data_IF_740475074101
#
_entry.id   IF_740475074101
#
_cell.length_a   1.000
_cell.length_b   1.000
_cell.length_c   1.000
_cell.angle_alpha   90.00
_cell.angle_beta   90.00
_cell.angle_gamma   90.00
#
_symmetry.space_group_name_H-M   'P 1'
#
loop_
_entity.id
_entity.type
_entity.pdbx_description
1 polymer ?
#
# COMPACT_ATOMS: atom_id res chain seq x y z
N UNK A 1 -13.31 -4.23 -9.19
CA UNK A 1 -13.88 -5.52 -7.91
C UNK A 1 -13.65 -5.58 -6.99
N UNK A 2 -14.66 -6.33 -6.13
CA UNK A 2 -13.97 -6.67 -4.54
C UNK A 2 -13.67 -8.47 -4.08
N UNK A 3 -12.48 -8.46 -3.83
CA UNK A 3 -12.17 -10.39 -3.60
C UNK A 3 -12.32 -10.26 -2.33
N UNK A 4 -13.85 -10.54 -1.77
CA UNK A 4 -13.43 -11.16 -0.08
C UNK A 4 -12.68 -12.58 -0.27
N UNK A 5 -13.01 -13.25 -1.30
CA UNK A 5 -11.76 -15.03 -0.92
C UNK A 5 -10.61 -14.93 -1.56
N UNK A 6 -9.95 -15.15 -0.71
CA UNK A 6 -8.42 -15.35 -1.11
C UNK A 6 -8.23 -16.19 -2.40
N UNK A 7 -8.84 -17.23 -2.71
CA UNK A 7 -8.06 -17.91 -3.51
C UNK A 7 -8.69 -17.35 -5.03
N UNK A 8 -10.25 -16.78 -5.03
CA UNK A 8 -10.36 -15.97 -6.51
C UNK A 8 -9.49 -15.02 -6.41
N UNK A 9 -9.02 -14.26 -4.81
CA UNK A 9 -8.45 -13.43 -5.38
C UNK A 9 -6.90 -13.95 -5.64
N UNK A 10 -5.92 -14.88 -6.03
CA UNK A 10 -4.98 -14.96 -6.01
C UNK A 10 -4.59 -15.19 -7.76
N UNK A 11 -5.90 -16.10 -7.94
CA UNK A 11 -6.30 -15.58 -9.71
C UNK A 11 -6.19 -14.76 -10.52
N UNK A 12 -6.69 -13.85 -9.94
CA UNK A 12 -6.48 -12.39 -10.57
C UNK A 12 -5.11 -11.42 -10.04
N UNK A 13 -4.33 -12.45 -9.31
CA UNK A 13 -3.19 -11.23 -8.81
C UNK A 13 -2.10 -11.78 -9.65
N UNK A 14 -1.91 -10.74 -10.50
CA UNK A 14 -0.97 -11.62 -11.85
C UNK A 14 0.44 -11.19 -11.85
N UNK A 15 0.86 -10.53 -10.54
CA UNK A 15 2.19 -10.41 -10.00
C UNK A 15 2.74 -11.41 -8.59
N UNK A 16 1.48 -11.60 -8.43
CA UNK A 16 1.93 -12.68 -7.19
C UNK A 16 1.68 -12.45 -5.72
N UNK A 17 0.98 -13.24 -5.04
CA UNK A 17 1.62 -12.88 -3.30
C UNK A 17 2.59 -12.40 -2.59
N UNK A 18 3.61 -13.58 -2.92
CA UNK A 18 4.87 -13.66 -2.47
C UNK A 18 4.59 -14.18 -1.00
N UNK A 19 5.73 -13.81 0.20
CA UNK A 19 5.79 -14.46 1.33
C UNK A 19 5.10 -13.36 2.26
N UNK A 20 4.84 -13.55 3.59
CA UNK A 20 3.97 -13.04 4.49
C UNK A 20 5.28 -11.95 5.05
N UNK A 21 4.99 -10.69 4.45
CA UNK A 21 5.49 -9.29 5.17
C UNK A 21 5.77 -9.70 6.51
N UNK A 22 7.15 -10.49 6.72
CA UNK A 22 7.41 -10.28 8.30
C UNK A 22 8.33 -8.73 8.59
N UNK A 23 8.80 -8.56 7.55
CA UNK A 23 10.01 -7.45 8.05
C UNK A 23 9.21 -6.33 8.52
N UNK A 24 8.45 -6.04 8.06
CA UNK A 24 7.14 -4.77 8.12
C UNK A 24 5.68 -5.09 9.02
N UNK A 25 5.83 -5.78 9.54
CA UNK A 25 4.22 -6.56 9.86
C UNK A 25 4.06 -5.69 11.42
N UNK A 26 5.31 -5.15 11.93
CA UNK A 26 4.85 -4.41 13.14
C UNK A 26 4.55 -2.97 12.84
N UNK A 27 4.56 -2.59 11.14
CA UNK A 27 3.43 -1.08 11.08
C UNK A 27 2.90 -1.54 10.10
N UNK A 28 2.13 -2.74 10.15
CA UNK A 28 0.79 -3.20 9.51
C UNK A 28 -0.37 -3.44 10.67
N UNK A 29 -1.47 -3.11 10.54
CA UNK A 29 -2.71 -3.59 11.18
C UNK A 29 -3.56 -4.79 10.49
N UNK A 30 -3.72 -6.16 10.54
CA UNK A 30 -3.76 -6.99 9.04
C UNK A 30 -2.45 -7.60 9.09
N UNK A 31 -2.90 -8.96 8.40
CA UNK A 31 -1.89 -9.38 7.14
C UNK A 31 -1.62 -9.19 6.17
N UNK A 32 -0.80 -8.84 5.64
CA UNK A 32 -0.13 -8.62 4.66
C UNK A 32 1.05 -9.42 3.83
N UNK A 33 1.53 -9.09 2.52
CA UNK A 33 2.57 -10.04 1.94
C UNK A 33 3.28 -9.10 1.29
N UNK A 34 4.43 -9.67 0.28
CA UNK A 34 5.59 -8.82 -0.39
C UNK A 34 6.25 -10.09 -1.30
N UNK A 35 5.68 -9.20 -2.55
CA UNK A 35 6.39 -10.01 -3.25
C UNK A 35 7.81 -9.07 -4.35
N UNK A 36 8.86 -8.86 -4.18
CA UNK A 36 10.01 -8.19 -4.77
C UNK A 36 9.73 -8.65 -6.21
N UNK A 37 9.64 -7.64 -7.27
CA UNK A 37 9.70 -7.40 -8.86
C UNK A 37 11.00 -7.54 -8.82
N UNK A 38 11.85 -6.67 -8.75
CA UNK A 38 13.13 -6.17 -9.21
C UNK A 38 14.50 -7.29 -8.40
N UNK A 39 15.63 -7.13 -8.84
CA UNK A 39 16.57 -7.42 -8.25
C UNK A 39 17.00 -6.26 -7.60
N UNK A 40 17.24 -6.52 -6.15
CA UNK A 40 18.22 -5.06 -5.40
C UNK A 40 19.05 -4.93 -6.15
N UNK A 41 19.82 -5.28 -7.17
CA UNK A 41 21.27 -4.75 -7.38
C UNK A 41 20.93 -3.89 -8.79
N UNK A 42 19.32 -3.99 -9.37
CA UNK A 42 19.44 -3.27 -10.24
C UNK A 42 19.29 -1.44 -10.04
N UNK A 43 19.30 -0.82 -8.44
CA UNK A 43 19.09 0.46 -8.39
C UNK A 43 17.63 1.05 -8.58
N UNK A 44 16.84 0.13 -9.27
CA UNK A 44 14.84 0.43 -8.47
C UNK A 44 13.99 -0.69 -7.68
N UNK A 45 13.74 -0.47 -6.81
CA UNK A 45 13.40 -1.47 -5.79
C UNK A 45 11.81 -1.22 -6.59
N UNK A 46 11.52 -2.29 -6.57
CA UNK A 46 9.63 -2.03 -6.81
C UNK A 46 9.06 -3.92 -6.58
N UNK A 47 7.95 -3.87 -5.76
CA UNK A 47 7.59 -5.38 -4.76
C UNK A 47 5.78 -5.21 -5.44
N UNK A 48 5.60 -6.20 -5.65
CA UNK A 48 4.11 -6.44 -5.07
C UNK A 48 3.58 -6.84 -3.61
N UNK A 49 2.63 -5.75 -3.33
CA UNK A 49 2.34 -5.58 -1.65
C UNK A 49 0.63 -6.27 -1.59
N UNK A 50 0.39 -7.20 -1.20
CA UNK A 50 -0.89 -7.65 -0.85
C UNK A 50 -1.32 -7.75 0.36
N UNK A 51 -2.54 -7.42 0.54
CA UNK A 51 -2.84 -7.06 2.03
C UNK A 51 -4.23 -7.38 2.16
N UNK A 52 -4.05 -8.42 2.84
CA UNK A 52 -5.71 -8.71 3.13
C UNK A 52 -7.01 -8.23 3.57
N UNK A 53 -8.16 -8.56 3.60
CA UNK A 53 -9.46 -7.31 3.66
C UNK A 53 -8.80 -6.66 5.38
N UNK A 54 -9.23 -5.40 5.10
CA UNK A 54 -8.81 -4.41 6.67
C UNK A 54 -7.42 -4.37 6.92
N UNK A 55 -6.31 -5.11 6.12
CA UNK A 55 -4.94 -5.11 6.40
C UNK A 55 -4.85 -2.94 5.78
N UNK A 56 -4.16 -2.37 6.71
CA UNK A 56 -3.17 -1.01 6.29
C UNK A 56 -2.25 -1.08 7.27
N UNK A 57 -1.41 -0.29 6.13
CA UNK A 57 0.01 0.50 6.79
C UNK A 57 -0.28 1.39 7.52
N UNK A 58 0.67 1.69 8.38
CA UNK A 58 0.56 2.73 9.67
C UNK A 58 0.86 3.55 8.53
N UNK A 59 0.63 5.46 9.17
CA UNK A 59 0.60 6.21 8.63
C UNK A 59 2.23 6.43 8.43
N UNK A 60 2.92 7.16 7.67
CA UNK A 60 4.48 7.22 7.06
C UNK A 60 4.69 8.19 6.35
N UNK A 61 6.02 8.15 6.06
CA UNK A 61 6.60 9.52 5.18
C UNK A 61 7.77 9.00 4.01
N UNK A 62 8.31 9.08 3.07
CA UNK A 62 9.10 9.19 2.32
C UNK A 62 9.59 10.12 2.09
N UNK A 63 10.40 10.62 2.83
CA UNK A 63 11.44 11.37 3.14
C UNK A 63 12.52 11.84 2.27
N UNK A 64 12.48 12.93 1.12
CA UNK A 64 13.37 13.07 0.33
C UNK A 64 13.79 14.79 0.23
N UNK A 65 15.02 14.91 -0.15
CA UNK A 65 15.76 16.43 -0.22
C UNK A 65 15.43 17.00 -1.49
N UNK A 66 15.51 15.89 -2.90
CA UNK A 66 14.73 16.32 -3.74
C UNK A 66 14.28 14.79 -4.22
N UNK A 67 13.39 14.47 -5.72
CA UNK A 67 12.48 13.62 -6.09
C UNK A 67 12.09 12.72 -5.16
N UNK A 68 12.32 11.80 -5.38
CA UNK A 68 11.84 10.46 -3.94
C UNK A 68 9.88 10.18 -4.03
N UNK A 69 9.72 10.10 -3.14
CA UNK A 69 8.20 9.38 -2.94
C UNK A 69 8.10 7.57 -3.38
N UNK A 70 6.62 7.56 -3.65
CA UNK A 70 6.41 6.19 -3.85
C UNK A 70 5.59 5.93 -4.99
N UNK A 71 5.91 5.51 -5.97
CA UNK A 71 4.39 5.32 -7.23
C UNK A 71 3.76 3.73 -6.66
N UNK A 72 2.76 4.06 -6.43
CA UNK A 72 1.88 3.17 -6.23
C UNK A 72 0.75 2.86 -8.23
N UNK A 73 0.63 1.59 -8.16
CA UNK A 73 0.04 0.98 -9.21
C UNK A 73 -0.58 0.04 -9.00
N UNK A 74 -2.22 -0.16 -9.22
CA UNK A 74 -3.24 -1.17 -7.99
C UNK A 74 -3.45 -2.36 -9.45
N UNK A 75 -3.01 -3.33 -9.17
CA UNK A 75 -3.10 -4.63 -9.63
C UNK A 75 -4.30 -5.40 -9.74
N UNK A 76 -5.16 -5.69 -8.31
CA UNK A 76 -6.36 -6.51 -8.06
C UNK A 76 -6.91 -6.07 -6.66
N UNK A 77 -8.16 -6.14 -6.86
CA UNK A 77 -8.90 -5.53 -6.04
C UNK A 77 -9.18 -4.55 -5.59
N UNK A 78 -9.99 -3.98 -4.21
CA UNK A 78 -10.33 -2.62 -4.01
C UNK A 78 -9.56 -1.69 -2.54
N UNK A 79 -9.19 -0.73 -2.39
CA UNK A 79 -8.24 -0.17 -1.05
C UNK A 79 -8.24 1.28 -1.18
N UNK A 80 -7.06 1.76 -0.04
CA UNK A 80 -7.85 3.15 0.06
C UNK A 80 -6.17 3.80 0.29
N UNK A 81 -6.33 5.16 -0.44
CA UNK A 81 -4.93 5.97 0.19
C UNK A 81 -5.58 7.37 0.57
N UNK A 82 -5.00 7.45 1.61
CA UNK A 82 -5.59 8.93 2.24
C UNK A 82 -3.91 9.80 2.82
N UNK A 83 -3.78 11.12 2.22
CA UNK A 83 -2.71 11.99 2.82
C UNK A 83 -3.37 12.21 4.24
N UNK A 84 -2.64 13.07 5.23
CA UNK A 84 -2.68 13.43 6.26
C UNK A 84 -3.20 15.19 5.63
N UNK A 85 -4.87 15.15 6.55
CA UNK A 85 -5.35 16.58 6.47
C UNK A 85 -6.40 16.41 5.25
N UNK A 86 -6.63 15.28 4.22
CA UNK A 86 -6.99 15.25 2.74
C UNK A 86 -8.43 14.22 3.16
N UNK A 87 -9.02 13.84 2.24
CA UNK A 87 -9.93 12.46 2.29
C UNK A 87 -9.63 11.63 1.46
N UNK A 88 -9.80 10.47 1.64
CA UNK A 88 -9.20 9.40 1.50
C UNK A 88 -9.87 9.42 -0.02
N UNK A 89 -8.94 8.30 -0.56
CA UNK A 89 -9.10 7.76 -2.25
C UNK A 89 -9.14 6.18 -2.24
N UNK A 90 -10.35 6.32 -3.03
CA UNK A 90 -11.07 4.92 -3.37
C UNK A 90 -9.66 4.71 -4.45
N UNK A 91 -9.15 3.14 -4.04
CA UNK A 91 -8.26 2.74 -5.39
C UNK A 91 -9.25 1.70 -5.82
N UNK A 92 -8.79 1.21 -6.76
CA UNK A 92 -9.30 0.07 -7.81
C UNK A 92 -8.33 -0.46 -8.79
N UNK A 93 -7.93 -1.72 -9.35
CA UNK A 93 -7.34 -2.01 -10.23
C UNK A 93 -7.18 -1.27 -11.17
N UNK A 94 -5.67 -0.76 -11.70
CA UNK A 94 -5.74 0.00 -12.91
C UNK A 94 -5.74 1.59 -12.16
N UNK A 95 -5.72 1.99 -10.83
CA UNK A 95 -5.65 3.15 -10.08
C UNK A 95 -3.71 3.24 -9.85
N UNK A 96 -3.64 4.56 -10.29
CA UNK A 96 -2.13 4.70 -10.29
C UNK A 96 -2.29 6.21 -9.45
N UNK A 97 -1.01 5.77 -8.36
CA UNK A 97 -1.03 6.96 -7.56
C UNK A 97 0.42 7.52 -7.44
N UNK A 98 0.83 8.75 -7.78
CA UNK A 98 2.32 8.96 -7.07
C UNK A 98 2.38 9.48 -6.05
N UNK A 99 2.72 9.27 -4.93
CA UNK A 99 2.79 9.83 -3.90
C UNK A 99 4.17 10.31 -3.69
N UNK A 100 3.49 12.34 -3.61
CA UNK A 100 5.16 12.31 -3.42
C UNK A 100 5.74 12.36 -2.03
N UNK A 101 7.33 12.66 -2.21
CA UNK A 101 8.22 12.75 -0.89
C UNK A 101 7.62 13.78 -0.04
N UNK A 102 8.19 13.52 1.06
CA UNK A 102 7.58 14.23 2.58
C UNK A 102 6.22 14.13 3.27
N UNK A 103 5.36 13.65 1.84
CA UNK A 103 3.76 13.26 2.83
C UNK A 103 3.26 12.57 3.37
N UNK A 104 3.25 12.63 4.76
CA UNK A 104 2.27 11.81 5.62
C UNK A 104 0.93 11.12 5.02
N UNK A 105 1.27 9.58 4.89
CA UNK A 105 0.16 9.60 3.63
C UNK A 105 0.20 7.51 4.67
N UNK A 106 -1.10 6.79 4.53
CA UNK A 106 -1.22 5.21 4.70
C UNK A 106 -1.70 4.87 3.30
N UNK A 107 -2.42 3.31 3.23
CA UNK A 107 -2.61 2.89 2.19
C UNK A 107 -3.20 1.36 2.79
N UNK A 108 -3.91 1.04 1.91
CA UNK A 108 -4.17 -0.36 2.58
C UNK A 108 -5.85 -1.05 1.58
N UNK A 109 -5.91 -2.08 2.21
CA UNK A 109 -7.39 -2.47 1.82
C UNK A 109 -8.66 -2.18 1.88
N UNK A 110 -9.70 -2.24 1.55
CA UNK A 110 -10.68 -1.67 1.87
C UNK A 110 -11.83 -3.08 2.96
N UNK A 111 -12.74 -2.94 3.76
CA UNK A 111 -12.65 -4.12 4.97
C UNK A 111 -13.38 -5.15 4.26
N UNK A 112 -13.64 -5.23 2.79
CA UNK A 112 -14.36 -6.51 2.34
C UNK A 112 -13.50 -6.83 0.88
N UNK A 113 -12.21 -6.36 0.91
CA UNK A 113 -11.98 -7.12 -0.45
C UNK A 113 -10.48 -7.11 -0.17
N UNK A 114 -9.55 -8.20 -0.60
CA UNK A 114 -8.35 -7.91 -0.76
C UNK A 114 -8.13 -7.33 -1.56
N UNK A 115 -6.74 -6.62 -1.64
CA UNK A 115 -5.96 -5.39 -2.39
C UNK A 115 -4.68 -5.78 -2.59
N UNK A 116 -3.96 -5.70 -3.80
CA UNK A 116 -2.74 -5.37 -4.10
C UNK A 116 -2.37 -4.50 -5.06
N UNK A 117 -0.80 -3.89 -4.63
CA UNK A 117 -0.50 -2.60 -5.77
C UNK A 117 1.20 -2.91 -5.88
N UNK A 118 2.13 -2.47 -6.82
CA UNK A 118 3.33 -2.37 -7.10
C UNK A 118 3.68 -1.40 -6.24
N UNK A 119 4.21 -1.22 -5.40
CA UNK A 119 4.90 -0.17 -4.96
C UNK A 119 6.29 0.02 -5.76
N UNK A 120 6.71 1.25 -6.28
CA UNK A 120 7.96 1.36 -7.01
C UNK A 120 8.98 2.47 -6.02
N UNK A 121 9.68 2.57 -5.21
CA UNK A 121 10.41 3.51 -4.70
C UNK A 121 10.78 4.41 -5.50
N UNK A 122 10.31 5.76 -5.92
CA UNK A 122 10.93 6.87 -6.47
C UNK A 122 12.62 7.11 -6.03
N UNK A 123 13.22 6.81 -7.06
CA UNK A 123 14.83 7.33 -6.42
C UNK A 123 14.86 8.83 -6.30
N UNK A 124 15.60 9.41 -5.28
CA UNK A 124 15.72 10.45 -4.70
C UNK A 124 17.04 10.97 -3.98
N UNK A 125 17.21 12.06 -4.13
CA UNK A 125 18.70 12.75 -2.73
C UNK A 125 18.18 12.77 -1.43
N UNK A 126 19.07 11.83 -0.87
CA UNK A 126 18.34 11.66 1.01
C UNK A 126 17.27 10.86 0.99
N UNK A 127 17.14 9.62 0.38
CA UNK A 127 15.21 9.19 0.73
C UNK A 127 15.69 8.55 1.93
N UNK A 128 15.08 8.84 3.18
CA UNK A 128 14.44 7.84 4.33
C UNK A 128 13.13 7.56 4.19
N UNK A 129 12.60 6.45 5.20
CA UNK A 129 11.20 6.71 5.37
C UNK A 129 11.07 6.27 6.91
N UNK A 130 10.43 7.60 7.51
CA UNK A 130 9.67 7.34 8.84
C UNK A 130 8.31 7.01 8.59
N UNK A 131 8.27 5.73 9.72
CA UNK A 131 7.28 5.41 10.34
C UNK A 131 6.22 5.99 11.28
N UNK A 132 4.89 5.98 11.44
CA UNK A 132 4.45 6.92 12.14
C UNK A 132 2.91 6.07 12.68
N UNK A 133 2.26 6.83 13.51
CA UNK A 133 1.24 5.75 14.50
C UNK A 133 0.33 5.28 13.38
N UNK A 134 0.14 4.19 13.96
CA UNK A 134 -1.37 3.11 13.39
C UNK A 134 -2.31 3.96 12.54
N UNK A 135 -3.21 3.67 12.21
CA UNK A 135 -4.46 4.01 11.63
C UNK A 135 -5.77 3.37 12.40
N UNK A 136 -6.21 4.17 13.06
CA UNK A 136 -6.88 3.81 14.14
C UNK A 136 -8.42 2.90 13.13
N UNK A 137 -8.96 1.83 14.84
CA UNK A 137 -9.95 1.75 13.76
C UNK A 137 -11.12 2.87 13.45
N UNK A 138 -11.19 3.78 14.16
CA UNK A 138 -12.19 4.67 14.48
C UNK A 138 -11.79 5.67 13.03
N UNK A 139 -10.64 6.18 12.56
CA UNK A 139 -10.23 6.56 11.67
C UNK A 139 -10.49 5.72 10.16
N UNK A 140 -10.30 3.92 10.67
CA UNK A 140 -10.84 3.68 9.06
C UNK A 140 -12.07 3.10 9.07
N UNK A 141 -12.74 2.97 9.77
CA UNK A 141 -14.26 2.42 10.35
C UNK A 141 -15.42 3.75 9.60
N UNK A 142 -14.34 4.85 10.01
CA UNK A 142 -15.34 6.39 9.05
C UNK A 142 -15.00 6.06 7.38
N UNK A 143 -14.52 5.80 6.84
CA UNK A 143 -14.31 5.57 4.97
C UNK A 143 -14.95 4.05 4.70
N UNK A 144 -15.11 3.57 5.84
CA UNK A 144 -16.09 2.43 5.17
C UNK A 144 -17.29 2.71 5.74
N UNK A 145 -17.91 3.06 5.87
CA UNK A 145 -19.33 3.73 6.45
C UNK A 145 -19.54 4.54 5.33
N UNK A 146 -18.76 5.27 5.15
CA UNK A 146 -19.31 6.57 3.92
C UNK A 146 -19.46 6.11 2.53
N UNK A 147 -20.70 5.89 2.32
CA UNK A 147 -21.42 5.65 1.14
C UNK A 147 -21.68 7.09 0.05
#
# INVERSE_FOLDING_TARGET
>A
MKFENKDTFELHNAFGMGEPNTAYAKYFIGDSFLNPLTDPKCGLFAANVTFAPGCRNNWHIHHAKSGGGQLLICTAGEGWYQEEGKDAVSLFEGSVIMIPANVKHWHGAKKNSWFSHIAVEVPGEDCTNEWCEPVSDDEYDVLENAI
#
